data_IF_672590254547
#
_entry.id   IF_672590254547
#
_cell.length_a   1.000
_cell.length_b   1.000
_cell.length_c   1.000
_cell.angle_alpha   90.00
_cell.angle_beta   90.00
_cell.angle_gamma   90.00
#
_symmetry.space_group_name_H-M   'P 1'
#
loop_
_entity.id
_entity.type
_entity.pdbx_description
1 polymer ?
#
# COMPACT_ATOMS: atom_id res chain seq x y z
N UNK A 1 -61.93 -39.57 -49.58
CA UNK A 1 -61.40 -40.90 -49.12
C UNK A 1 -60.41 -40.01 -47.68
N UNK A 2 -60.51 -39.46 -46.81
CA UNK A 2 -59.60 -39.30 -45.79
C UNK A 2 -58.71 -40.48 -45.09
N UNK A 3 -57.59 -40.21 -44.25
CA UNK A 3 -57.36 -39.33 -43.57
C UNK A 3 -55.81 -38.91 -43.90
N UNK A 4 -55.90 -37.81 -42.90
CA UNK A 4 -54.74 -37.17 -41.93
C UNK A 4 -53.73 -37.95 -40.86
N UNK A 5 -52.64 -38.01 -40.48
CA UNK A 5 -51.85 -38.13 -39.14
C UNK A 5 -50.52 -37.62 -39.59
N UNK A 6 -49.70 -36.79 -38.83
CA UNK A 6 -49.11 -37.39 -37.83
C UNK A 6 -48.03 -37.48 -37.56
N UNK A 7 -46.61 -37.43 -37.43
CA UNK A 7 -45.99 -36.67 -37.05
C UNK A 7 -44.37 -36.44 -36.63
N UNK A 8 -43.61 -35.38 -36.29
CA UNK A 8 -42.45 -35.02 -35.31
C UNK A 8 -40.97 -35.85 -36.17
N UNK A 9 -40.04 -34.38 -36.52
CA UNK A 9 -38.95 -35.04 -35.07
C UNK A 9 -37.95 -33.77 -35.60
N UNK A 10 -38.32 -32.45 -34.67
CA UNK A 10 -36.99 -32.08 -33.84
C UNK A 10 -35.83 -31.61 -34.69
N UNK A 11 -36.01 -30.04 -35.34
CA UNK A 11 -34.59 -29.62 -35.55
C UNK A 11 -33.80 -29.29 -34.32
N UNK A 12 -32.56 -30.11 -34.08
CA UNK A 12 -31.59 -30.12 -33.30
C UNK A 12 -30.70 -28.87 -33.60
N UNK A 13 -31.22 -28.02 -32.78
CA UNK A 13 -30.81 -26.45 -32.17
C UNK A 13 -29.51 -26.80 -30.74
N UNK A 14 -28.42 -26.80 -32.11
CA UNK A 14 -26.75 -26.85 -31.51
C UNK A 14 -27.43 -25.26 -30.69
N UNK A 15 -27.69 -25.40 -29.37
CA UNK A 15 -27.28 -24.61 -28.36
C UNK A 15 -25.85 -24.57 -28.10
N UNK A 16 -24.97 -24.28 -28.96
CA UNK A 16 -23.48 -24.05 -28.70
C UNK A 16 -23.64 -23.20 -27.46
N UNK A 17 -23.60 -24.22 -26.33
CA UNK A 17 -23.04 -23.27 -25.01
C UNK A 17 -22.10 -22.19 -24.91
N UNK A 18 -22.35 -21.77 -24.75
CA UNK A 18 -21.69 -20.20 -24.93
C UNK A 18 -21.21 -20.00 -23.50
N UNK A 19 -20.43 -20.40 -23.69
CA UNK A 19 -19.50 -20.51 -22.08
C UNK A 19 -19.30 -19.40 -21.90
N UNK A 20 -20.22 -18.76 -21.27
CA UNK A 20 -19.88 -17.12 -20.54
C UNK A 20 -18.56 -17.95 -18.99
N UNK A 21 -17.85 -17.74 -19.83
CA UNK A 21 -16.35 -17.50 -18.76
C UNK A 21 -17.16 -16.26 -18.01
N UNK A 22 -17.87 -15.88 -17.41
CA UNK A 22 -17.76 -14.80 -16.19
C UNK A 22 -16.29 -14.70 -15.39
N UNK A 23 -15.68 -14.01 -16.45
CA UNK A 23 -14.35 -13.32 -15.78
C UNK A 23 -14.71 -12.78 -14.25
N UNK A 24 -14.60 -13.53 -13.46
CA UNK A 24 -15.13 -12.74 -12.02
C UNK A 24 -13.87 -12.01 -11.99
N UNK A 25 -13.62 -10.44 -12.71
CA UNK A 25 -12.86 -9.81 -12.32
C UNK A 25 -13.05 -9.47 -10.83
N UNK A 26 -12.08 -9.73 -9.86
CA UNK A 26 -11.80 -8.86 -8.49
C UNK A 26 -11.96 -7.88 -8.71
N UNK A 27 -12.72 -6.63 -8.23
CA UNK A 27 -12.96 -5.52 -8.56
C UNK A 27 -11.28 -4.85 -7.80
N UNK A 28 -10.95 -3.89 -8.11
CA UNK A 28 -9.36 -3.72 -8.17
C UNK A 28 -9.61 -2.82 -6.75
N UNK A 29 -9.06 -2.91 -5.60
CA UNK A 29 -8.98 -2.40 -4.34
C UNK A 29 -8.42 -1.04 -4.36
N UNK A 30 -8.15 -0.04 -4.87
CA UNK A 30 -7.62 1.43 -4.72
C UNK A 30 -6.45 1.12 -3.57
N UNK A 31 -5.27 2.01 -3.63
CA UNK A 31 -4.12 2.55 -2.48
C UNK A 31 -5.24 3.18 -1.75
N UNK A 32 -4.18 3.37 -0.38
CA UNK A 32 -5.34 4.10 0.93
C UNK A 32 -4.92 5.45 0.18
N UNK A 33 -5.97 6.08 0.10
CA UNK A 33 -6.26 7.51 -0.24
C UNK A 33 -5.13 8.40 0.74
N UNK A 34 -4.61 9.58 0.06
CA UNK A 34 -3.99 10.34 1.46
C UNK A 34 -4.52 11.97 0.92
N UNK A 35 -5.17 12.53 1.66
CA UNK A 35 -5.63 13.77 1.51
C UNK A 35 -4.84 14.54 0.81
N UNK A 36 -6.11 15.67 -0.36
CA UNK A 36 -5.60 16.84 -1.27
C UNK A 36 -5.00 18.15 -0.31
N UNK A 37 -3.70 17.82 -0.29
CA UNK A 37 -3.03 19.55 0.33
C UNK A 37 -2.03 19.35 -0.18
N UNK A 38 -1.53 21.11 0.40
CA UNK A 38 -0.54 21.35 -0.22
C UNK A 38 0.91 20.92 0.11
N UNK A 39 0.87 19.68 -0.06
CA UNK A 39 1.83 18.62 -0.07
C UNK A 39 3.29 19.17 -0.76
N UNK A 40 4.49 19.57 -0.62
CA UNK A 40 6.20 19.92 -1.02
C UNK A 40 7.18 18.74 -0.89
N UNK A 41 7.89 18.74 -1.96
CA UNK A 41 8.88 18.16 -1.69
C UNK A 41 9.67 18.31 -0.13
N UNK A 42 9.61 16.57 0.52
CA UNK A 42 10.27 16.82 1.56
C UNK A 42 11.62 16.71 2.15
N UNK A 43 11.60 17.59 3.26
CA UNK A 43 12.95 17.51 3.76
C UNK A 43 13.33 18.13 5.05
N UNK A 44 12.00 18.06 6.04
CA UNK A 44 11.70 18.69 6.80
C UNK A 44 12.05 17.57 7.87
N UNK A 45 12.17 16.34 8.03
CA UNK A 45 12.28 15.43 8.62
C UNK A 45 13.54 15.05 8.02
N UNK A 46 14.42 15.09 7.34
CA UNK A 46 15.88 14.62 6.98
C UNK A 46 16.95 14.53 8.11
N UNK A 47 17.54 13.03 8.29
CA UNK A 47 18.33 12.92 9.30
C UNK A 47 17.50 12.38 10.64
N UNK A 48 15.88 12.74 10.54
CA UNK A 48 15.18 11.51 11.71
C UNK A 48 15.11 10.39 11.00
N UNK A 49 15.49 9.56 12.42
CA UNK A 49 14.67 8.21 12.14
C UNK A 49 13.64 7.93 13.43
N UNK A 50 13.08 7.37 13.23
CA UNK A 50 11.38 6.35 13.92
C UNK A 50 11.61 5.15 14.34
N UNK A 51 11.67 4.92 15.66
CA UNK A 51 11.21 3.45 16.26
C UNK A 51 9.79 3.02 16.27
N UNK A 52 8.94 2.49 15.78
CA UNK A 52 7.23 2.45 15.54
C UNK A 52 7.21 1.04 15.85
N UNK A 53 5.96 0.89 16.35
CA UNK A 53 4.96 -0.86 17.05
C UNK A 53 3.75 -0.45 16.13
N UNK A 54 4.24 -1.43 15.13
CA UNK A 54 2.43 -1.57 13.83
C UNK A 54 1.98 -2.75 14.18
N UNK A 55 0.56 -2.13 14.12
CA UNK A 55 -0.38 -3.33 14.02
C UNK A 55 -1.09 -3.18 12.81
N UNK A 56 -1.39 -4.02 12.28
CA UNK A 56 -1.88 -4.66 11.09
C UNK A 56 -3.53 -5.12 11.26
N UNK A 57 -4.34 -4.43 10.12
CA UNK A 57 -5.86 -5.12 10.00
C UNK A 57 -5.88 -6.24 9.37
N UNK A 58 -4.88 -7.45 9.69
CA UNK A 58 -4.84 -8.57 8.98
C UNK A 58 -4.99 -9.93 10.88
N UNK A 59 -5.11 -9.55 11.34
CA UNK A 59 -5.06 -10.37 12.93
C UNK A 59 -3.56 -10.76 13.13
N UNK A 60 -2.87 -10.02 12.29
CA UNK A 60 -1.19 -11.00 12.94
C UNK A 60 -0.74 -10.28 14.45
N UNK A 61 0.20 -10.69 14.65
CA UNK A 61 0.79 -10.36 16.04
C UNK A 61 1.71 -8.82 15.61
N UNK A 62 1.62 -7.62 16.67
CA UNK A 62 2.31 -6.42 16.60
C UNK A 62 3.46 -6.66 16.03
N UNK A 63 4.09 -5.68 15.06
CA UNK A 63 5.44 -6.08 14.59
C UNK A 63 6.20 -4.83 15.25
N UNK A 64 7.64 -4.25 14.57
CA UNK A 64 8.05 -3.08 14.65
C UNK A 64 8.68 -2.58 13.51
N UNK A 65 9.10 -1.53 13.06
CA UNK A 65 9.82 -0.38 11.90
C UNK A 65 10.32 0.43 12.31
N UNK A 66 11.57 0.77 11.76
CA UNK A 66 12.45 1.83 12.23
C UNK A 66 11.94 2.38 10.52
N UNK A 67 11.40 4.03 10.34
CA UNK A 67 11.29 4.82 9.66
C UNK A 67 12.44 5.88 9.44
N UNK A 68 13.38 5.87 8.70
CA UNK A 68 14.29 6.60 8.33
C UNK A 68 14.14 7.95 7.52
N UNK A 69 14.33 9.13 7.01
CA UNK A 69 14.13 9.95 6.34
C UNK A 69 15.64 10.66 6.17
N UNK A 70 16.00 10.63 5.11
CA UNK A 70 17.22 11.47 4.75
C UNK A 70 17.26 11.89 3.03
N UNK A 71 17.96 13.28 2.68
CA UNK A 71 18.09 13.53 2.09
C UNK A 71 16.92 13.89 1.02
N UNK A 72 15.93 14.21 1.34
CA UNK A 72 14.12 13.99 1.11
C UNK A 72 13.20 12.83 0.68
N UNK A 73 14.37 11.83 1.12
CA UNK A 73 13.86 10.44 1.10
C UNK A 73 13.55 9.62 2.17
N UNK A 74 12.56 8.27 1.90
CA UNK A 74 12.36 7.78 3.15
C UNK A 74 12.56 6.53 2.39
N UNK A 75 12.67 5.79 4.01
CA UNK A 75 12.79 4.40 3.90
C UNK A 75 12.38 3.52 5.42
N UNK A 76 11.52 2.08 5.01
CA UNK A 76 10.89 1.58 6.00
C UNK A 76 11.91 0.28 6.38
N UNK A 77 12.49 0.25 7.07
CA UNK A 77 13.96 -0.74 7.43
C UNK A 77 13.18 -2.19 7.03
N UNK A 78 12.10 -2.60 7.48
CA UNK A 78 11.55 -3.70 7.10
C UNK A 78 10.91 -4.22 5.94
N UNK A 79 10.50 -2.84 5.28
CA UNK A 79 10.35 -3.41 3.62
C UNK A 79 11.60 -3.19 2.88
N UNK A 80 12.89 -2.52 3.21
CA UNK A 80 13.75 -2.84 3.05
C UNK A 80 14.63 -4.62 2.96
N UNK A 81 14.43 -4.95 4.29
CA UNK A 81 14.40 -6.31 4.72
C UNK A 81 13.54 -7.21 3.96
N UNK A 82 12.72 -6.92 3.59
CA UNK A 82 11.45 -7.85 3.09
C UNK A 82 11.65 -7.79 1.52
N UNK A 83 12.27 -7.02 0.77
CA UNK A 83 11.90 -6.68 -1.16
C UNK A 83 12.67 -5.75 -0.93
N UNK A 84 14.23 -5.36 -0.38
CA UNK A 84 14.74 -4.09 -1.33
C UNK A 84 14.11 -3.17 -1.84
N UNK A 85 13.24 -2.40 -0.83
CA UNK A 85 12.16 -1.06 -1.40
C UNK A 85 13.19 -0.21 -1.41
N UNK A 86 14.10 -0.27 -0.82
CA UNK A 86 15.29 1.01 -0.83
C UNK A 86 14.58 2.72 -0.51
N UNK A 87 15.08 3.53 -1.00
CA UNK A 87 14.96 4.61 -0.70
C UNK A 87 13.47 5.39 -1.89
N UNK A 88 12.29 5.90 -1.23
CA UNK A 88 11.55 6.43 -2.34
C UNK A 88 11.47 8.07 -1.87
N UNK A 89 11.32 8.97 -2.77
CA UNK A 89 11.05 10.61 -2.29
C UNK A 89 9.32 10.21 -1.39
N UNK A 90 9.63 11.55 -0.30
CA UNK A 90 8.67 11.50 0.92
C UNK A 90 7.90 13.07 0.05
N UNK A 91 6.77 13.02 0.61
CA UNK A 91 6.66 14.82 0.93
C UNK A 91 6.03 15.10 2.35
N UNK A 92 5.92 16.10 2.37
CA UNK A 92 5.60 16.60 3.89
C UNK A 92 4.34 18.56 3.56
N UNK A 93 3.84 18.69 4.58
CA UNK A 93 2.90 19.39 4.97
C UNK A 93 2.95 19.96 6.20
N UNK A 94 2.92 21.30 6.57
CA UNK A 94 2.74 21.53 7.93
C UNK A 94 1.63 22.01 8.62
N UNK A 95 0.99 21.64 9.54
CA UNK A 95 -0.24 22.29 10.11
C UNK A 95 0.41 22.69 11.59
N UNK A 96 0.43 24.25 11.95
CA UNK A 96 0.58 24.68 13.43
C UNK A 96 2.16 24.05 13.40
N UNK A 97 1.86 22.91 14.65
CA UNK A 97 3.73 22.19 14.95
C UNK A 97 3.33 20.96 14.40
N UNK A 98 2.02 21.00 13.60
CA UNK A 98 2.16 18.98 13.08
C UNK A 98 2.92 19.16 11.97
N UNK A 99 4.14 18.45 11.52
CA UNK A 99 4.12 17.91 10.58
C UNK A 99 3.86 16.73 9.99
N UNK A 100 3.35 16.96 8.80
CA UNK A 100 2.35 15.80 7.99
C UNK A 100 3.39 15.39 7.02
N UNK A 101 3.63 13.71 6.69
CA UNK A 101 4.23 13.55 5.59
C UNK A 101 3.49 12.19 4.83
N UNK A 102 4.14 11.94 3.23
CA UNK A 102 3.27 10.80 2.49
C UNK A 102 4.62 10.57 2.04
N UNK A 103 4.36 9.25 1.74
CA UNK A 103 5.31 8.37 0.64
C UNK A 103 4.78 7.31 -0.07
N UNK A 104 5.10 7.11 -1.31
CA UNK A 104 4.73 5.43 -1.63
C UNK A 104 6.28 4.95 -1.90
N UNK A 105 5.65 3.80 -1.10
CA UNK A 105 7.12 2.70 -1.07
C UNK A 105 6.93 1.48 -2.79
N UNK A 106 7.83 1.32 -3.83
CA UNK A 106 7.42 -0.01 -3.97
C UNK A 106 8.36 -1.30 -4.15
N UNK A 107 8.20 -2.36 -4.01
CA UNK A 107 9.23 -3.26 -4.31
C UNK A 107 9.74 -3.36 -5.51
N UNK A 108 11.18 -3.50 -5.91
CA UNK A 108 11.29 -3.74 -7.55
C UNK A 108 11.35 -5.25 -7.97
N UNK A 109 10.91 -6.42 -6.87
CA UNK A 109 10.96 -7.79 -7.30
C UNK A 109 9.35 -8.10 -7.53
N UNK A 110 8.71 -7.72 -7.09
CA UNK A 110 7.08 -8.02 -6.79
C UNK A 110 6.26 -6.93 -6.65
N UNK A 111 4.81 -7.21 -6.98
CA UNK A 111 4.16 -6.06 -7.45
C UNK A 111 3.71 -5.67 -5.62
N UNK A 112 4.28 -5.34 -5.02
CA UNK A 112 4.43 -4.58 -3.43
C UNK A 112 4.50 -3.35 -3.53
N UNK A 113 3.36 -2.31 -3.15
CA UNK A 113 3.12 -0.82 -3.17
C UNK A 113 2.71 -0.57 -1.62
N UNK A 114 3.43 0.16 -0.76
CA UNK A 114 3.28 0.37 0.71
C UNK A 114 2.30 1.93 0.51
N UNK A 115 1.08 2.93 0.68
CA UNK A 115 1.32 3.92 0.79
C UNK A 115 1.52 4.30 1.98
N UNK A 116 2.40 5.63 2.91
CA UNK A 116 2.44 6.17 4.15
C UNK A 116 1.95 7.60 4.28
N UNK A 117 1.14 7.30 5.30
CA UNK A 117 0.51 8.70 5.94
C UNK A 117 1.15 9.13 7.34
N UNK A 118 1.58 9.69 7.51
CA UNK A 118 2.16 10.02 9.53
C UNK A 118 2.01 11.43 9.29
N UNK A 119 1.84 11.81 10.78
CA UNK A 119 2.25 12.81 11.32
C UNK A 119 3.33 13.09 12.75
N UNK A 120 3.65 13.99 12.66
CA UNK A 120 4.98 14.24 13.78
C UNK A 120 4.48 15.19 14.23
N UNK A 121 4.45 15.08 15.57
CA UNK A 121 4.18 16.51 16.74
C UNK A 121 5.45 15.90 17.70
N UNK A 122 6.33 16.87 18.01
CA UNK A 122 7.82 16.90 18.99
C UNK A 122 8.37 15.87 18.14
N UNK A 123 8.58 14.49 18.82
CA UNK A 123 9.49 13.47 18.88
C UNK A 123 8.33 12.06 18.75
N UNK A 124 7.01 12.43 18.49
CA UNK A 124 5.95 11.21 18.25
C UNK A 124 5.66 11.50 17.36
N UNK A 125 5.60 9.86 16.82
CA UNK A 125 4.94 9.85 15.28
C UNK A 125 4.18 8.58 15.31
N UNK A 126 3.23 9.37 14.17
CA UNK A 126 1.80 8.27 14.16
C UNK A 126 1.55 8.22 12.77
N UNK A 127 1.07 6.74 12.28
CA UNK A 127 1.31 6.54 10.44
C UNK A 127 0.03 5.71 10.88
N UNK A 128 -0.60 6.30 9.28
CA UNK A 128 -1.27 4.88 8.70
C UNK A 128 -1.04 4.45 7.71
N UNK A 129 -1.15 3.24 7.02
CA UNK A 129 -0.70 2.67 6.20
C UNK A 129 -1.59 1.67 5.17
N UNK A 130 -1.35 1.52 4.04
CA UNK A 130 -1.45 0.11 3.11
C UNK A 130 -0.27 -0.25 2.43
N UNK A 131 -0.19 -1.57 2.66
CA UNK A 131 0.40 -2.98 1.73
C UNK A 131 -0.68 -3.51 0.40
N UNK A 132 -0.48 -3.04 -0.60
CA UNK A 132 -1.08 -3.48 -1.34
C UNK A 132 -0.28 -4.39 -2.60
N UNK A 133 -0.76 -5.46 -2.31
CA UNK A 133 -0.15 -6.63 -3.91
C UNK A 133 -1.19 -6.47 -5.27
N UNK A 134 -0.75 -6.21 -6.09
CA UNK A 134 -1.31 -6.31 -7.20
C UNK A 134 -1.22 -7.23 -8.17
N UNK A 135 -2.12 -7.98 -8.74
CA UNK A 135 -1.77 -8.92 -9.85
C UNK A 135 -2.98 -8.65 -10.89
N UNK A 136 -3.14 -9.11 -12.10
CA UNK A 136 -4.00 -8.49 -13.11
C UNK A 136 -5.58 -9.45 -12.86
N UNK A 137 -5.65 -10.54 -11.67
CA UNK A 137 -6.82 -11.22 -11.49
C UNK A 137 -7.03 -10.98 -9.71
N UNK A 138 -6.38 -10.31 -9.17
CA UNK A 138 -6.39 -10.29 -7.44
C UNK A 138 -5.51 -9.20 -7.20
N UNK A 139 -6.28 -8.10 -6.19
CA UNK A 139 -5.71 -7.28 -5.54
C UNK A 139 -6.05 -7.84 -4.00
N UNK A 140 -4.93 -7.81 -3.35
CA UNK A 140 -4.73 -7.86 -1.74
C UNK A 140 -4.55 -6.69 -1.04
N UNK A 141 -5.06 -6.58 0.26
CA UNK A 141 -4.63 -5.31 0.65
C UNK A 141 -4.60 -5.22 2.25
N UNK A 142 -3.15 -4.91 3.14
CA UNK A 142 -3.84 -4.52 4.23
C UNK A 142 -3.41 -3.23 4.61
N UNK A 143 -4.35 -2.92 5.81
CA UNK A 143 -4.12 -1.76 6.53
C UNK A 143 -3.58 -1.64 7.76
N UNK A 144 -3.50 -0.53 7.99
CA UNK A 144 -2.43 -0.70 9.57
C UNK A 144 -2.21 0.83 9.90
N UNK A 145 -1.93 0.58 11.62
CA UNK A 145 -1.72 1.74 11.82
C UNK A 145 -0.09 1.58 12.36
N UNK A 146 0.70 2.83 13.01
CA UNK A 146 1.88 2.42 13.29
C UNK A 146 2.32 3.93 14.72
N UNK A 147 2.70 3.78 15.85
CA UNK A 147 3.01 4.50 16.27
C UNK A 147 4.75 4.81 17.47
N UNK A 148 5.10 5.60 17.52
CA UNK A 148 6.87 5.59 17.89
C UNK A 148 6.89 6.42 18.19
N UNK A 149 8.29 6.60 18.64
CA UNK A 149 8.96 7.65 18.78
C UNK A 149 10.45 8.31 18.01
N UNK A 150 11.20 9.43 18.01
CA UNK A 150 12.33 9.81 17.42
C UNK A 150 13.13 9.17 18.18
N UNK A 151 13.79 8.02 17.39
CA UNK A 151 15.59 7.75 17.90
C UNK A 151 16.30 8.78 17.64
N UNK A 152 17.24 9.04 19.15
CA UNK A 152 18.34 9.78 19.38
C UNK A 152 19.21 9.83 18.01
N UNK A 153 19.69 11.26 17.39
CA UNK A 153 20.75 11.70 16.53
C UNK A 153 21.65 10.72 16.87
N UNK A 154 22.07 9.78 16.12
CA UNK A 154 23.69 9.43 16.75
C UNK A 154 24.68 10.56 16.26
N UNK A 155 24.60 11.80 16.81
CA UNK A 155 26.34 12.14 16.88
C UNK A 155 27.51 11.59 17.02
N UNK A 156 27.99 11.13 15.86
CA UNK A 156 29.54 10.17 15.74
C UNK A 156 29.84 9.74 14.49
N UNK A 157 30.23 10.26 13.91
CA UNK A 157 31.46 10.28 12.57
C UNK A 157 31.56 11.32 12.34
N UNK A 158 32.27 12.57 13.36
CA UNK A 158 33.17 13.66 12.31
C UNK A 158 34.29 13.77 13.70
N UNK A 159 35.47 12.70 13.04
CA UNK A 159 37.07 13.11 13.38
C UNK A 159 37.51 12.46 12.27
N UNK A 160 38.07 12.75 11.46
CA UNK A 160 38.93 12.41 10.24
C UNK A 160 39.43 13.16 9.12
#
# INVERSE_FOLDING_TARGET
MTPLAQAAAIACITLGTGAAAVSVMNEDIPDMTVPELAWAPGNELDGASFFVQVVLDNGAEGETDTLVFKDGAFMSMDCQVYCDFGFSDYQTWTDGDVIHFTTVATCPSAPHRVVWHGQITDDEIKVQMSWTTRRWYWTHQITGTAQGSRLPTTEGSVSG
#
